data_IF_179505652053
#
_entry.id   IF_179505652053
#
_cell.length_a   1.000
_cell.length_b   1.000
_cell.length_c   1.000
_cell.angle_alpha   90.00
_cell.angle_beta   90.00
_cell.angle_gamma   90.00
#
_symmetry.space_group_name_H-M   'P 1'
#
loop_
_entity.id
_entity.type
_entity.pdbx_description
1 polymer ?
#
# COMPACT_ATOMS: atom_id res chain seq x y z
N UNK A 1 -24.49 3.31 7.90
CA UNK A 1 -22.95 3.07 8.59
C UNK A 1 -22.61 2.02 8.39
N UNK A 2 -21.55 1.73 7.47
CA UNK A 2 -20.07 0.87 7.12
C UNK A 2 -19.78 0.63 7.87
N UNK A 3 -19.67 -0.81 8.40
CA UNK A 3 -19.30 -1.36 9.80
C UNK A 3 -17.43 -1.76 9.37
N UNK A 4 -16.61 -1.08 9.70
CA UNK A 4 -15.02 -2.05 10.01
C UNK A 4 -15.14 -3.52 9.45
N UNK A 5 -14.51 -3.61 8.87
CA UNK A 5 -14.04 -5.21 7.97
C UNK A 5 -12.77 -4.90 7.85
N UNK A 6 -11.94 -6.44 8.01
CA UNK A 6 -10.64 -6.67 7.65
C UNK A 6 -10.30 -7.80 7.42
N UNK A 7 -9.60 -8.34 6.22
CA UNK A 7 -9.61 -9.41 5.83
C UNK A 7 -8.39 -9.45 5.14
N UNK A 8 -7.81 -11.12 5.54
CA UNK A 8 -6.67 -11.33 4.36
C UNK A 8 -6.39 -12.49 3.90
N UNK A 9 -5.67 -12.76 3.14
CA UNK A 9 -5.25 -14.05 2.34
C UNK A 9 -4.33 -14.53 1.98
N UNK A 10 -3.42 -15.53 2.09
CA UNK A 10 -2.23 -15.54 1.57
C UNK A 10 -2.20 -16.70 0.07
N UNK A 11 -1.84 -16.06 -0.61
CA UNK A 11 -1.81 -16.94 -1.78
C UNK A 11 -0.54 -17.98 -2.33
N UNK A 12 -0.22 -19.47 -2.13
CA UNK A 12 0.98 -19.96 -1.99
C UNK A 12 1.81 -20.15 -2.55
N UNK A 13 1.06 -20.00 -4.20
CA UNK A 13 1.45 -19.76 -5.50
C UNK A 13 2.23 -18.21 -5.78
N UNK A 14 1.90 -17.79 -5.57
CA UNK A 14 1.97 -15.95 -5.72
C UNK A 14 3.04 -15.43 -4.92
N UNK A 15 2.60 -16.52 -3.58
CA UNK A 15 3.59 -15.80 -2.13
C UNK A 15 3.32 -14.65 -1.76
N UNK A 16 2.03 -13.90 -2.05
CA UNK A 16 1.59 -12.61 -1.75
C UNK A 16 -0.04 -12.61 -0.81
N UNK A 17 0.19 -12.19 -0.05
CA UNK A 17 -0.44 -11.76 1.27
C UNK A 17 -1.52 -10.77 0.51
N UNK A 18 -2.89 -11.07 0.13
CA UNK A 18 -3.81 -9.89 -0.43
C UNK A 18 -4.77 -9.22 0.63
N UNK A 19 -5.20 -8.29 0.99
CA UNK A 19 -5.62 -8.14 2.17
C UNK A 19 -7.01 -6.43 1.72
N UNK A 20 -8.27 -6.67 2.69
CA UNK A 20 -9.13 -5.54 2.08
C UNK A 20 -9.50 -5.13 3.25
N UNK A 21 -9.52 -3.71 3.72
CA UNK A 21 -10.14 -3.04 4.69
C UNK A 21 -11.47 -2.28 4.16
N UNK A 22 -12.15 -2.18 5.11
CA UNK A 22 -13.58 -1.69 4.43
C UNK A 22 -14.38 -1.15 5.67
N UNK A 23 -14.52 0.30 5.46
CA UNK A 23 -15.06 0.78 5.99
C UNK A 23 -14.59 2.05 7.67
N UNK A 24 -12.97 2.03 7.15
CA UNK A 24 -11.90 2.05 8.64
C UNK A 24 -12.29 3.98 8.77
N UNK A 25 -12.36 3.96 9.72
CA UNK A 25 -12.68 5.12 10.27
C UNK A 25 -11.37 5.63 11.18
N UNK A 26 -10.86 5.13 11.66
CA UNK A 26 -9.37 5.17 12.37
C UNK A 26 -8.43 5.72 11.68
N UNK A 27 -7.76 6.77 11.97
CA UNK A 27 -6.39 6.86 11.94
C UNK A 27 -5.72 5.69 12.12
N UNK A 28 -4.45 6.01 11.00
CA UNK A 28 -3.25 4.81 11.22
C UNK A 28 -2.21 5.45 11.74
N UNK A 29 -1.93 5.41 12.80
CA UNK A 29 -0.39 5.99 13.37
C UNK A 29 0.89 5.81 12.53
N UNK A 30 1.72 6.55 12.72
CA UNK A 30 3.51 5.91 11.81
C UNK A 30 4.02 5.06 12.39
N UNK A 31 3.99 3.87 11.37
CA UNK A 31 4.70 2.54 11.40
C UNK A 31 5.41 2.42 9.79
N UNK A 32 6.16 1.27 10.08
CA UNK A 32 6.68 0.47 8.70
C UNK A 32 6.91 -1.20 8.59
N UNK A 33 6.53 -0.92 7.54
CA UNK A 33 6.81 -2.60 7.39
C UNK A 33 7.77 -3.21 7.19
N UNK A 34 8.48 -4.54 6.86
CA UNK A 34 9.73 -5.51 6.56
C UNK A 34 9.09 -5.81 4.93
N UNK A 35 8.14 -5.19 4.29
CA UNK A 35 7.91 -6.02 3.44
C UNK A 35 7.53 -4.98 2.35
N UNK A 36 7.17 -5.16 0.77
CA UNK A 36 6.88 -3.50 -0.34
C UNK A 36 4.98 -4.12 0.12
N UNK A 37 4.49 -2.80 0.13
CA UNK A 37 3.22 -2.68 0.13
C UNK A 37 2.51 -2.23 -1.26
N UNK A 38 1.72 -2.68 -1.85
CA UNK A 38 1.07 -1.95 -2.77
C UNK A 38 -0.24 -1.94 -2.85
N UNK A 39 -1.33 -0.74 -2.30
CA UNK A 39 -2.38 -0.38 -2.18
C UNK A 39 -3.44 0.50 -3.40
N UNK A 40 -4.16 0.05 -3.17
CA UNK A 40 -5.22 0.99 -3.62
C UNK A 40 -6.46 1.27 -3.05
N UNK A 41 -7.12 2.44 -2.89
CA UNK A 41 -7.70 3.15 -1.98
C UNK A 41 -9.08 3.17 -3.35
N UNK A 42 -9.80 2.38 -2.39
CA UNK A 42 -11.33 2.29 -3.48
C UNK A 42 -12.18 3.23 -2.94
N UNK A 43 -12.40 3.80 -1.36
CA UNK A 43 -13.26 4.28 -1.22
C UNK A 43 -12.50 5.95 -0.05
N UNK A 44 -13.07 6.57 0.09
CA UNK A 44 -12.79 7.70 0.94
C UNK A 44 -11.28 8.58 0.62
N UNK A 45 -11.15 9.45 1.60
CA UNK A 45 -10.01 10.26 1.25
C UNK A 45 -9.05 10.69 2.95
N UNK A 46 -7.53 10.04 2.62
CA UNK A 46 -6.69 9.73 3.35
C UNK A 46 -5.93 10.95 3.66
N UNK A 47 -5.28 11.87 4.45
CA UNK A 47 -4.22 12.64 4.88
C UNK A 47 -3.18 11.47 4.83
N UNK A 48 -2.25 11.28 3.96
CA UNK A 48 -0.68 10.42 3.93
C UNK A 48 0.21 11.14 4.52
N UNK A 49 1.29 10.50 5.47
CA UNK A 49 2.23 11.61 5.40
C UNK A 49 3.82 9.97 4.98
N UNK A 50 4.20 10.32 4.00
CA UNK A 50 5.47 9.21 4.50
C UNK A 50 6.81 10.10 3.53
N UNK A 51 7.68 9.75 4.46
CA UNK A 51 9.43 10.18 3.63
C UNK A 51 9.02 11.57 3.76
N UNK A 52 8.37 11.97 5.12
CA UNK A 52 8.63 13.53 5.17
C UNK A 52 7.49 14.70 4.00
N UNK A 53 7.14 13.79 3.07
CA UNK A 53 5.95 14.22 2.38
C UNK A 53 4.71 14.26 2.92
N UNK A 54 3.32 14.85 2.44
CA UNK A 54 2.32 14.76 2.34
C UNK A 54 1.83 15.12 1.65
N UNK A 55 0.61 13.71 1.33
CA UNK A 55 -0.14 13.57 0.53
C UNK A 55 -1.52 13.83 0.42
N UNK A 56 -2.81 13.78 0.26
CA UNK A 56 -3.98 13.48 -0.13
C UNK A 56 -4.55 12.34 -0.86
N UNK A 57 -4.52 11.23 -0.40
CA UNK A 57 -4.61 10.27 -0.97
C UNK A 57 -6.68 9.76 -1.35
N UNK A 58 -7.21 9.51 -2.26
CA UNK A 58 -8.79 9.26 -2.52
C UNK A 58 -8.44 8.55 -3.40
N UNK A 59 -9.76 8.06 -3.53
CA UNK A 59 -10.68 6.61 -4.51
C UNK A 59 -10.08 6.64 -5.90
N UNK A 60 -8.89 5.94 -6.52
CA UNK A 60 -8.76 6.00 -7.45
C UNK A 60 -7.21 5.59 -7.70
N UNK A 61 -7.00 6.39 -6.15
CA UNK A 61 -5.21 6.41 -6.02
C UNK A 61 -4.23 4.71 -5.63
N UNK A 62 -3.18 5.00 -5.81
CA UNK A 62 -2.05 3.39 -5.58
C UNK A 62 -1.20 4.00 -4.98
N UNK A 63 -0.83 3.43 -3.93
CA UNK A 63 0.40 3.77 -2.97
C UNK A 63 0.89 2.47 -3.15
N UNK A 64 2.13 3.10 -2.87
CA UNK A 64 3.23 2.04 -2.85
C UNK A 64 4.38 2.44 -1.99
N UNK A 65 4.63 1.65 -0.69
CA UNK A 65 5.54 1.27 0.58
C UNK A 65 6.61 0.77 0.27
N UNK A 66 8.01 0.70 0.04
CA UNK A 66 8.92 -0.02 0.14
C UNK A 66 9.31 -0.44 1.89
N UNK A 67 9.88 -1.07 1.89
CA UNK A 67 10.37 -1.93 3.09
C UNK A 67 10.90 -0.82 4.05
N UNK A 68 10.50 -0.91 5.26
CA UNK A 68 11.52 0.19 6.00
C UNK A 68 10.84 2.04 5.70
N UNK A 69 10.11 2.04 4.76
CA UNK A 69 9.52 3.53 4.48
C UNK A 69 8.56 3.84 6.06
N UNK A 70 8.34 4.46 6.44
CA UNK A 70 7.55 5.03 7.95
C UNK A 70 6.72 5.44 7.15
N UNK A 71 5.49 5.29 7.59
CA UNK A 71 4.25 6.39 7.03
C UNK A 71 2.87 6.19 8.20
N UNK A 72 2.42 7.30 7.78
CA UNK A 72 1.07 7.59 8.79
C UNK A 72 -0.30 7.68 7.71
N UNK A 73 -1.22 7.84 8.33
CA UNK A 73 -2.69 8.02 7.67
C UNK A 73 -3.29 8.84 8.43
N UNK A 74 -4.28 9.81 8.28
CA UNK A 74 -4.84 10.61 9.01
C UNK A 74 -6.29 10.85 8.41
N UNK A 75 -7.19 11.24 9.09
CA UNK A 75 -9.08 11.70 8.51
C UNK A 75 -8.03 13.23 7.53
N UNK A 76 -9.04 12.91 5.91
CA UNK A 76 -8.93 14.07 5.02
C UNK A 76 -10.32 14.47 5.02
N UNK A 77 -11.34 14.03 5.90
CA UNK A 77 -12.24 14.21 6.02
C UNK A 77 -13.22 13.37 6.31
N UNK A 78 -14.57 13.69 6.73
CA UNK A 78 -15.88 13.18 7.39
C UNK A 78 -15.96 11.31 7.20
N UNK A 79 -15.64 11.21 6.23
CA UNK A 79 -15.51 9.44 5.18
C UNK A 79 -14.56 8.38 6.29
N UNK A 80 -15.39 6.79 5.60
CA UNK A 80 -14.41 6.03 6.08
C UNK A 80 -13.74 5.61 5.00
N UNK A 81 -12.27 4.63 5.18
CA UNK A 81 -11.61 4.33 4.04
C UNK A 81 -11.89 3.07 3.54
N UNK A 82 -12.32 2.91 2.56
CA UNK A 82 -11.92 1.34 1.98
C UNK A 82 -10.69 1.21 0.81
N UNK A 83 -10.02 0.15 1.24
CA UNK A 83 -8.53 -0.34 0.85
C UNK A 83 -8.34 -1.53 0.36
N UNK A 84 -7.81 -1.89 -0.35
CA UNK A 84 -7.26 -3.32 -0.78
C UNK A 84 -5.97 -3.15 -0.97
N UNK A 85 -4.85 -3.99 -0.76
CA UNK A 85 -3.24 -4.19 -0.66
C UNK A 85 -3.05 -5.42 -1.02
N UNK A 86 -1.29 -5.29 -1.53
CA UNK A 86 -1.15 -6.75 -0.97
C UNK A 86 0.28 -6.44 -0.62
N UNK A 87 1.01 -7.21 0.45
CA UNK A 87 2.22 -7.57 1.16
C UNK A 87 3.02 -8.63 0.28
N UNK A 88 3.77 -7.98 -0.03
CA UNK A 88 5.06 -8.77 -1.05
C UNK A 88 6.50 -8.57 -0.29
N UNK A 89 6.55 -9.58 0.00
CA UNK A 89 8.30 -10.04 0.87
C UNK A 89 9.17 -9.51 -0.33
N UNK A 90 10.50 -9.31 -0.11
CA UNK A 90 11.56 -8.51 -0.09
C UNK A 90 11.77 -9.74 -1.51
N UNK A 91 12.28 -10.99 -0.45
CA UNK A 91 12.72 -11.98 -1.61
C UNK A 91 11.92 -12.60 -2.84
N UNK A 92 10.21 -12.47 -2.58
CA UNK A 92 9.46 -12.54 -3.52
C UNK A 92 9.33 -11.47 -4.38
N UNK A 93 9.53 -9.99 -3.91
CA UNK A 93 9.73 -8.87 -4.72
C UNK A 93 10.89 -8.95 -5.88
N UNK A 94 12.21 -9.83 -5.24
CA UNK A 94 13.53 -9.96 -5.92
C UNK A 94 13.19 -10.78 -7.25
N UNK A 95 12.83 -12.27 -6.89
CA UNK A 95 12.04 -13.15 -8.05
C UNK A 95 11.04 -12.68 -8.87
N UNK A 96 10.16 -11.79 -8.63
CA UNK A 96 9.47 -11.11 -9.65
C UNK A 96 10.22 -10.05 -10.34
N UNK A 97 10.61 -9.21 -10.03
CA UNK A 97 11.81 -8.50 -10.85
C UNK A 97 12.70 -9.13 -11.32
N UNK A 98 13.55 -10.22 -11.24
CA UNK A 98 14.35 -11.08 -12.01
C UNK A 98 13.45 -12.20 -13.13
N UNK A 99 12.44 -11.90 -13.00
CA UNK A 99 11.43 -12.72 -14.17
C UNK A 99 11.41 -11.49 -15.35
N UNK A 100 11.01 -10.58 -14.24
CA UNK A 100 10.68 -9.51 -15.21
C UNK A 100 11.82 -9.10 -16.86
N UNK A 101 13.02 -8.36 -15.40
CA UNK A 101 13.94 -7.80 -16.30
C UNK A 101 15.19 -8.92 -16.52
N UNK A 102 14.86 -10.45 -16.35
CA UNK A 102 16.52 -11.48 -16.39
C UNK A 102 17.41 -11.51 -15.59
N UNK A 103 17.36 -10.27 -14.53
CA UNK A 103 18.18 -9.80 -13.60
C UNK A 103 17.99 -10.16 -12.11
N UNK A 104 18.32 -10.82 -11.37
CA UNK A 104 18.49 -11.10 -10.02
C UNK A 104 19.15 -10.01 -9.07
N UNK A 105 19.85 -9.52 -9.82
CA UNK A 105 20.83 -8.59 -9.30
C UNK A 105 19.90 -7.52 -8.45
N UNK A 106 20.74 -6.59 -7.32
CA UNK A 106 20.15 -6.01 -6.25
C UNK A 106 18.79 -5.08 -6.58
N UNK A 107 17.84 -5.14 -5.90
CA UNK A 107 16.69 -4.28 -6.44
C UNK A 107 17.01 -3.00 -6.01
N UNK A 108 16.96 -2.04 -6.85
CA UNK A 108 16.90 -0.52 -6.22
C UNK A 108 15.74 -0.83 -5.81
N UNK A 109 15.50 0.66 -4.11
CA UNK A 109 14.06 1.54 -4.22
C UNK A 109 13.22 1.52 -5.52
N UNK A 110 12.04 1.27 -5.26
CA UNK A 110 11.23 1.60 -6.25
C UNK A 110 10.63 3.25 -6.46
N UNK A 111 10.37 3.72 -7.57
CA UNK A 111 10.55 5.51 -7.28
C UNK A 111 9.21 5.88 -6.48
N UNK A 112 9.33 6.97 -5.51
CA UNK A 112 8.15 7.52 -5.50
C UNK A 112 7.00 6.85 -4.50
N UNK A 113 6.87 6.72 -3.54
CA UNK A 113 6.39 5.62 -2.31
C UNK A 113 5.19 5.90 -2.45
N UNK A 114 4.60 6.81 -2.72
CA UNK A 114 3.14 7.86 -2.85
C UNK A 114 3.11 8.19 -3.80
N UNK A 115 1.45 8.10 -5.02
CA UNK A 115 1.32 8.45 -6.18
C UNK A 115 0.05 8.44 -5.95
N UNK A 116 -0.40 9.10 -6.87
CA UNK A 116 -1.89 9.43 -7.67
C UNK A 116 -1.98 8.54 -9.02
N UNK A 117 -2.82 7.60 -9.12
CA UNK A 117 -2.62 6.92 -10.65
C UNK A 117 -3.86 7.65 -11.20
N UNK A 118 -2.76 8.28 -12.92
CA UNK A 118 -3.08 9.42 -13.52
C UNK A 118 -3.78 8.84 -14.98
N UNK A 119 -3.64 7.33 -15.40
CA UNK A 119 -3.39 7.31 -16.68
C UNK A 119 -4.02 6.12 -16.85
N UNK A 120 -5.15 5.64 -15.81
CA UNK A 120 -6.02 4.63 -16.27
C UNK A 120 -7.30 5.09 -17.59
#
# INVERSE_FOLDING_TARGET
MKQEARAAVYDEKLRVEAYCLAGMAQPFPAHFHAYYVIGLVEEGERRLVCKQQEYVIRRGDIVLFNPGDSHACAQAGGGVLDYRGFNIAKEVMLDLAGEVTGRRSAMRSLPAACGRSTSW
#
